data_IF_914895799532
#
_entry.id   IF_914895799532
#
_cell.length_a   1.000
_cell.length_b   1.000
_cell.length_c   1.000
_cell.angle_alpha   90.00
_cell.angle_beta   90.00
_cell.angle_gamma   90.00
#
_symmetry.space_group_name_H-M   'P 1'
#
loop_
_entity.id
_entity.type
_entity.pdbx_description
1 polymer ?
#
# COMPACT_ATOMS: atom_id res chain seq x y z
N UNK A 1 85.73 -61.45 13.19
CA UNK A 1 85.27 -61.00 14.02
C UNK A 1 84.09 -60.05 13.32
N UNK A 2 82.96 -60.85 14.38
CA UNK A 2 81.64 -60.02 13.92
C UNK A 2 80.85 -59.70 12.96
N UNK A 3 79.81 -59.27 12.52
CA UNK A 3 79.41 -58.35 11.15
C UNK A 3 78.46 -57.71 12.03
N UNK A 4 77.89 -56.34 11.34
CA UNK A 4 76.63 -55.66 11.60
C UNK A 4 75.24 -56.70 10.11
N UNK A 5 74.12 -56.20 10.84
CA UNK A 5 73.57 -56.12 10.43
C UNK A 5 72.45 -55.03 10.32
N UNK A 6 72.23 -54.67 9.45
CA UNK A 6 71.20 -53.54 9.14
C UNK A 6 69.76 -53.76 8.33
N UNK A 7 68.93 -54.26 9.16
CA UNK A 7 67.41 -54.48 8.96
C UNK A 7 67.03 -53.31 7.55
N UNK A 8 66.63 -53.48 6.61
CA UNK A 8 65.74 -51.75 5.84
C UNK A 8 64.41 -52.71 6.24
N UNK A 9 64.01 -51.77 7.22
CA UNK A 9 61.94 -51.97 6.62
C UNK A 9 61.76 -51.28 6.02
N UNK A 10 61.35 -52.05 4.70
CA UNK A 10 60.34 -51.83 3.41
C UNK A 10 58.99 -51.73 3.92
N UNK A 11 58.77 -49.93 3.94
CA UNK A 11 57.49 -49.64 4.35
C UNK A 11 56.39 -49.62 3.50
N UNK A 12 55.69 -50.35 3.14
CA UNK A 12 54.35 -50.55 2.15
C UNK A 12 53.50 -49.20 2.55
N UNK A 13 53.12 -48.79 1.05
CA UNK A 13 52.06 -47.78 0.99
C UNK A 13 50.73 -48.05 1.89
N UNK A 14 49.70 -47.59 2.33
CA UNK A 14 48.72 -47.44 2.93
C UNK A 14 47.54 -48.23 1.50
N UNK A 15 47.01 -49.11 1.71
CA UNK A 15 46.04 -50.29 0.37
C UNK A 15 45.03 -49.39 0.57
N UNK A 16 44.51 -48.22 0.90
CA UNK A 16 43.04 -47.86 1.07
C UNK A 16 43.43 -46.64 1.22
N UNK A 17 42.83 -46.01 0.12
CA UNK A 17 42.99 -43.86 -0.18
C UNK A 17 42.56 -43.48 0.51
N UNK A 18 42.59 -42.31 1.74
CA UNK A 18 42.32 -41.50 2.97
C UNK A 18 40.76 -41.31 2.09
N UNK A 19 40.18 -41.33 2.91
CA UNK A 19 38.26 -40.76 3.07
C UNK A 19 38.16 -39.79 2.71
N UNK A 20 37.33 -39.17 1.57
CA UNK A 20 37.17 -37.96 1.61
C UNK A 20 37.05 -37.32 2.78
N UNK A 21 37.55 -36.30 2.13
CA UNK A 21 37.03 -34.68 3.20
C UNK A 21 35.47 -34.66 3.42
N UNK A 22 35.49 -34.57 5.10
CA UNK A 22 33.51 -34.72 5.65
C UNK A 22 33.29 -33.10 4.25
N UNK A 23 31.99 -33.50 4.09
CA UNK A 23 31.45 -32.51 3.41
C UNK A 23 31.24 -30.90 4.58
N UNK A 24 32.03 -29.54 3.96
CA UNK A 24 31.55 -28.67 4.79
C UNK A 24 30.42 -28.47 5.26
N UNK A 25 30.27 -27.89 6.32
CA UNK A 25 29.14 -27.86 7.06
C UNK A 25 28.02 -26.82 6.28
N UNK A 26 26.96 -27.28 5.81
CA UNK A 26 25.81 -26.77 5.01
C UNK A 26 26.02 -25.08 6.05
N UNK A 27 25.53 -24.04 4.82
CA UNK A 27 25.67 -22.55 5.36
C UNK A 27 24.25 -22.55 6.14
N UNK A 28 24.21 -21.94 7.66
CA UNK A 28 23.75 -21.97 8.70
C UNK A 28 22.23 -21.91 7.79
N UNK A 29 21.02 -21.97 8.37
CA UNK A 29 20.27 -22.31 7.88
C UNK A 29 19.64 -20.46 7.22
N UNK A 30 19.27 -20.02 6.33
CA UNK A 30 18.82 -18.62 5.92
C UNK A 30 17.83 -18.05 7.29
N UNK A 31 18.05 -16.98 8.43
CA UNK A 31 17.53 -16.47 9.14
C UNK A 31 15.98 -16.64 9.14
N UNK A 32 14.81 -16.79 9.89
CA UNK A 32 13.96 -16.86 9.56
C UNK A 32 13.18 -15.85 8.61
N UNK A 33 12.05 -15.97 8.02
CA UNK A 33 11.59 -14.82 7.09
C UNK A 33 10.87 -13.95 8.07
N UNK A 34 11.40 -12.36 7.90
CA UNK A 34 10.48 -10.99 8.98
C UNK A 34 9.27 -11.26 8.45
N UNK A 35 8.64 -11.26 9.90
CA UNK A 35 7.05 -11.33 9.88
C UNK A 35 6.61 -10.13 10.04
N UNK A 36 6.21 -9.62 8.35
CA UNK A 36 5.36 -8.18 8.31
C UNK A 36 3.40 -8.21 8.78
N UNK A 37 3.39 -9.11 9.42
CA UNK A 37 2.29 -8.76 10.23
C UNK A 37 1.80 -8.86 11.57
N UNK A 38 2.87 -8.22 12.56
CA UNK A 38 2.88 -8.46 13.45
C UNK A 38 3.23 -6.78 13.57
N UNK A 39 2.77 -6.47 15.23
CA UNK A 39 2.26 -5.27 16.11
C UNK A 39 3.82 -4.37 16.07
N UNK A 40 4.93 -5.33 16.51
CA UNK A 40 6.10 -4.51 16.66
C UNK A 40 6.64 -4.39 14.78
N UNK A 41 5.92 -4.74 13.94
CA UNK A 41 6.71 -3.97 12.46
C UNK A 41 5.51 -2.51 12.31
N UNK A 42 4.47 -2.88 12.38
CA UNK A 42 3.97 -1.61 12.78
C UNK A 42 4.03 -0.48 13.53
N UNK A 43 4.44 -1.21 14.78
CA UNK A 43 4.87 0.13 15.47
C UNK A 43 6.07 0.89 15.11
N UNK A 44 7.28 0.09 14.35
CA UNK A 44 8.18 0.88 14.06
C UNK A 44 9.11 0.14 13.06
N UNK A 45 8.31 0.94 11.80
CA UNK A 45 8.36 -0.60 10.46
C UNK A 45 10.17 0.32 9.89
N UNK A 46 10.27 1.49 10.00
CA UNK A 46 11.95 2.58 9.98
C UNK A 46 12.98 1.12 10.41
N UNK A 47 12.91 1.35 12.04
CA UNK A 47 14.12 0.56 12.75
C UNK A 47 14.16 -1.39 11.74
N UNK A 48 13.14 -1.58 11.33
CA UNK A 48 12.92 -2.52 10.82
C UNK A 48 13.91 -2.84 9.86
N UNK A 49 13.02 -1.75 8.70
CA UNK A 49 13.51 -1.99 7.23
C UNK A 49 15.57 -1.27 7.37
N UNK A 50 16.19 -1.14 8.42
CA UNK A 50 17.05 -0.57 8.80
C UNK A 50 18.07 -1.83 9.37
N UNK A 51 17.27 -2.85 10.26
CA UNK A 51 17.95 -4.50 10.33
C UNK A 51 17.36 -5.17 9.46
N UNK A 52 16.66 -5.37 8.60
CA UNK A 52 16.67 -5.87 7.31
C UNK A 52 17.37 -5.76 6.04
N UNK A 53 17.78 -4.47 5.92
CA UNK A 53 19.03 -3.75 5.32
C UNK A 53 20.32 -4.20 5.48
N UNK A 54 20.74 -4.58 7.15
CA UNK A 54 21.71 -4.88 7.32
C UNK A 54 22.01 -6.04 7.39
N UNK A 55 21.03 -6.93 7.51
CA UNK A 55 21.08 -8.63 8.09
C UNK A 55 21.18 -9.19 5.88
N UNK A 56 20.38 -8.63 5.26
CA UNK A 56 20.06 -8.84 4.31
C UNK A 56 19.93 -8.13 2.86
N UNK A 57 20.62 -7.11 3.21
CA UNK A 57 20.77 -5.46 2.09
C UNK A 57 19.32 -5.62 1.26
N UNK A 58 19.10 -5.04 0.36
CA UNK A 58 17.89 -4.56 -0.76
C UNK A 58 16.97 -5.61 -0.83
N UNK A 59 17.33 -6.78 -1.06
CA UNK A 59 16.09 -7.88 -1.19
C UNK A 59 15.82 -8.55 0.05
N UNK A 60 14.37 -8.45 0.72
CA UNK A 60 14.80 -9.35 2.07
C UNK A 60 13.74 -10.47 2.10
N UNK A 61 13.76 -11.59 2.42
CA UNK A 61 12.75 -12.76 2.96
C UNK A 61 12.06 -12.40 3.68
N UNK A 62 10.67 -12.35 3.67
CA UNK A 62 9.79 -12.02 4.96
C UNK A 62 8.64 -12.81 4.41
N UNK A 63 7.82 -12.87 5.44
CA UNK A 63 6.05 -13.09 5.69
C UNK A 63 5.19 -12.20 5.74
N UNK A 64 4.03 -12.99 4.59
CA UNK A 64 2.82 -11.89 4.72
C UNK A 64 1.75 -11.86 5.58
N UNK A 65 1.54 -13.70 5.69
CA UNK A 65 1.07 -13.77 6.95
C UNK A 65 1.50 -15.22 7.33
N UNK A 66 1.25 -15.56 8.84
CA UNK A 66 1.33 -17.25 9.30
C UNK A 66 1.73 -18.03 7.83
N UNK A 67 2.63 -18.52 7.80
CA UNK A 67 3.38 -19.29 6.03
C UNK A 67 3.02 -18.51 5.17
N UNK A 68 2.81 -17.71 4.22
CA UNK A 68 3.37 -16.83 3.44
C UNK A 68 4.25 -16.05 2.47
N UNK A 69 5.57 -16.77 2.54
CA UNK A 69 6.71 -16.14 2.19
C UNK A 69 6.43 -15.63 0.68
N UNK A 70 7.54 -14.01 1.02
CA UNK A 70 7.43 -13.11 0.06
C UNK A 70 8.98 -12.41 -0.16
N UNK A 71 9.13 -12.23 -1.00
CA UNK A 71 10.05 -11.39 -1.20
C UNK A 71 10.11 -9.52 -1.03
N UNK A 72 10.45 -8.95 -0.26
CA UNK A 72 10.10 -7.44 -0.06
C UNK A 72 11.24 -7.25 -0.39
N UNK A 73 11.01 -6.45 -1.16
CA UNK A 73 12.45 -4.77 -1.73
C UNK A 73 12.39 -3.84 -1.40
N UNK A 74 13.05 -3.38 -0.63
CA UNK A 74 13.55 -2.44 0.11
C UNK A 74 14.76 -0.92 -0.38
N UNK A 75 15.42 -2.19 -1.60
CA UNK A 75 16.30 -1.20 -2.44
C UNK A 75 15.56 -0.41 -3.38
N UNK A 76 16.19 0.87 -3.52
CA UNK A 76 15.27 1.83 -4.65
C UNK A 76 15.37 1.30 -6.00
N UNK A 77 16.61 0.89 -6.55
CA UNK A 77 17.35 0.50 -7.64
C UNK A 77 16.52 -0.41 -7.81
N UNK A 78 16.77 -1.57 -7.38
CA UNK A 78 15.65 -3.03 -7.75
C UNK A 78 14.56 -2.92 -8.03
N UNK A 79 13.68 -1.58 -7.26
CA UNK A 79 12.19 -1.67 -7.26
C UNK A 79 12.02 -1.10 -8.50
N UNK A 80 12.74 -0.36 -9.08
CA UNK A 80 12.44 0.63 -10.18
C UNK A 80 12.94 -0.66 -11.66
N UNK A 81 13.68 -1.45 -11.47
CA UNK A 81 14.21 -2.08 -12.11
C UNK A 81 13.16 -3.49 -12.46
N UNK A 82 12.30 -3.94 -10.69
CA UNK A 82 11.42 -4.38 -10.58
C UNK A 82 9.89 -4.05 -11.91
N UNK A 83 9.74 -2.83 -11.20
CA UNK A 83 8.51 -1.69 -11.55
C UNK A 83 8.63 -1.75 -13.00
N UNK A 84 9.29 -1.42 -13.73
CA UNK A 84 9.55 -1.04 -15.66
C UNK A 84 9.47 -2.60 -16.26
N UNK A 85 9.83 -3.38 -15.88
CA UNK A 85 10.16 -4.95 -16.47
C UNK A 85 8.68 -5.90 -15.96
N UNK A 86 7.93 -5.36 -16.78
CA UNK A 86 6.40 -6.03 -17.01
C UNK A 86 6.84 -7.31 -17.04
N UNK A 87 7.80 -7.77 -17.85
CA UNK A 87 7.69 -9.53 -18.50
C UNK A 87 8.65 -10.24 -17.50
N UNK A 88 9.49 -9.99 -16.64
CA UNK A 88 9.76 -10.82 -15.88
C UNK A 88 9.50 -11.07 -14.77
N UNK A 89 8.54 -9.48 -14.23
CA UNK A 89 7.71 -9.19 -13.05
C UNK A 89 6.13 -8.95 -13.04
N UNK A 90 5.94 -9.71 -13.96
CA UNK A 90 4.23 -9.35 -13.45
C UNK A 90 3.20 -9.30 -12.64
N UNK A 91 2.35 -8.79 -12.89
CA UNK A 91 1.53 -8.68 -11.56
C UNK A 91 0.29 -9.51 -11.82
N UNK A 92 0.55 -10.91 -12.38
CA UNK A 92 -1.05 -12.02 -12.37
C UNK A 92 -0.33 -13.08 -11.13
N UNK A 93 -1.19 -12.93 -10.41
CA UNK A 93 -0.68 -14.29 -9.57
C UNK A 93 -2.02 -15.31 -9.41
N UNK A 94 -2.14 -15.06 -10.88
CA UNK A 94 -3.08 -17.19 -11.28
C UNK A 94 -2.18 -17.87 -10.76
N UNK A 95 -1.48 -18.46 -10.61
CA UNK A 95 -0.10 -19.28 -10.23
C UNK A 95 -0.30 -19.34 -8.67
N UNK A 96 0.53 -18.65 -8.15
CA UNK A 96 0.51 -18.12 -7.06
C UNK A 96 -0.29 -18.49 -6.13
N UNK A 97 -1.67 -17.74 -6.25
CA UNK A 97 -2.97 -18.06 -5.68
C UNK A 97 -3.51 -19.44 -5.63
N UNK A 98 -2.92 -20.54 -6.21
CA UNK A 98 -3.02 -21.75 -6.10
C UNK A 98 -2.77 -22.54 -5.31
N UNK A 99 -1.35 -21.56 -4.55
CA UNK A 99 -0.68 -22.80 -3.53
C UNK A 99 -0.55 -22.08 -2.33
N UNK A 100 -1.96 -21.07 -1.78
CA UNK A 100 -2.14 -20.78 -1.01
C UNK A 100 -3.30 -21.20 -0.56
N UNK A 101 -3.99 -21.66 0.99
CA UNK A 101 -5.46 -21.97 1.20
C UNK A 101 -6.36 -20.97 0.94
N UNK A 102 -7.59 -21.27 1.14
CA UNK A 102 -8.70 -19.74 0.86
C UNK A 102 -9.07 -19.06 1.96
N UNK A 103 -8.26 -19.93 3.40
CA UNK A 103 -8.32 -19.21 4.57
C UNK A 103 -7.11 -18.21 4.81
N UNK A 104 -5.98 -18.39 3.90
CA UNK A 104 -5.01 -17.07 3.72
C UNK A 104 -5.69 -15.57 3.49
N UNK A 105 -5.09 -15.00 4.63
CA UNK A 105 -5.89 -13.84 5.20
C UNK A 105 -5.13 -12.40 4.28
N UNK A 106 -4.20 -12.80 3.76
CA UNK A 106 -3.60 -11.06 2.56
C UNK A 106 -4.10 -12.09 1.60
N UNK A 107 -4.81 -13.23 1.18
CA UNK A 107 -5.31 -13.90 -0.42
C UNK A 107 -5.96 -12.87 -1.05
N UNK A 108 -7.50 -12.47 -0.08
CA UNK A 108 -8.33 -11.48 -1.05
C UNK A 108 -7.75 -10.12 -1.11
N UNK A 109 -6.82 -9.92 -0.91
CA UNK A 109 -6.23 -8.22 -1.43
C UNK A 109 -4.96 -9.16 -2.49
N UNK A 110 -4.77 -9.90 -2.63
CA UNK A 110 -3.47 -10.35 -3.59
C UNK A 110 -3.89 -11.25 -4.69
N UNK A 111 -5.76 -11.82 -4.71
CA UNK A 111 -5.40 -12.47 -5.38
C UNK A 111 -6.01 -11.74 -7.12
N UNK A 112 -5.89 -12.97 -8.33
CA UNK A 112 -6.57 -12.27 -9.39
C UNK A 112 -7.78 -11.58 -9.38
N UNK A 113 -8.15 -10.88 -9.99
CA UNK A 113 -9.81 -10.49 -10.58
C UNK A 113 -9.19 -9.45 -12.04
N UNK A 114 -10.43 -9.59 -12.49
CA UNK A 114 -10.37 -8.87 -13.94
C UNK A 114 -10.28 -7.42 -13.94
N UNK A 115 -9.28 -6.65 -13.34
CA UNK A 115 -8.72 -5.62 -13.02
C UNK A 115 -7.31 -4.90 -13.71
N UNK A 116 -6.93 -3.88 -13.54
CA UNK A 116 -6.11 -2.57 -13.86
C UNK A 116 -4.65 -3.57 -13.04
N UNK A 117 -5.22 -3.71 -11.60
CA UNK A 117 -3.94 -4.07 -10.43
C UNK A 117 -3.58 -5.42 -11.05
N UNK A 118 -4.39 -6.73 -11.50
CA UNK A 118 -4.26 -7.82 -11.18
C UNK A 118 -4.00 -8.46 -12.15
N UNK A 119 -3.80 -7.69 -13.60
CA UNK A 119 -3.57 -8.03 -14.85
C UNK A 119 -2.01 -7.73 -15.64
N UNK A 120 -1.68 -7.90 -16.58
CA UNK A 120 -0.35 -7.95 -17.40
C UNK A 120 -0.87 -8.10 -18.77
N UNK A 121 0.27 -6.93 -19.20
CA UNK A 121 0.42 -7.32 -20.80
C UNK A 121 -1.07 -6.40 -21.80
N UNK A 122 -1.49 -6.99 -22.91
CA UNK A 122 -2.71 -6.52 -23.21
C UNK A 122 -4.35 -6.35 -22.69
N UNK A 123 -4.59 -7.01 -21.36
CA UNK A 123 -5.23 -7.41 -20.53
C UNK A 123 -5.62 -6.15 -19.59
N UNK A 124 -3.90 -5.72 -19.29
CA UNK A 124 -3.44 -4.49 -18.21
C UNK A 124 -3.77 -3.34 -19.03
N UNK A 125 -3.47 -3.36 -20.35
CA UNK A 125 -3.48 -2.19 -21.99
C UNK A 125 -4.60 -1.48 -21.53
N UNK A 126 -5.59 -2.57 -21.97
CA UNK A 126 -7.07 -2.53 -21.88
C UNK A 126 -7.85 -2.08 -20.85
N UNK A 127 -7.94 -2.77 -19.70
CA UNK A 127 -8.32 -1.89 -18.12
C UNK A 127 -8.03 -0.62 -18.00
N UNK A 128 -6.13 -0.20 -18.02
CA UNK A 128 -5.90 0.67 -17.51
C UNK A 128 -6.29 1.95 -18.64
N UNK A 129 -5.87 1.27 -20.02
CA UNK A 129 -6.85 2.69 -20.80
C UNK A 129 -8.31 3.36 -20.39
N UNK A 130 -9.03 2.48 -19.84
CA UNK A 130 -10.55 2.56 -19.81
C UNK A 130 -10.17 2.79 -18.36
N UNK A 131 -9.64 3.18 -17.39
CA UNK A 131 -9.25 3.71 -16.14
C UNK A 131 -8.64 4.83 -16.37
N UNK A 132 -7.60 5.46 -16.89
CA UNK A 132 -7.06 6.23 -17.40
C UNK A 132 -8.08 7.72 -17.62
N UNK A 133 -8.42 7.32 -18.95
CA UNK A 133 -9.22 8.10 -19.94
C UNK A 133 -10.77 8.57 -18.70
N UNK A 134 -10.89 8.04 -18.11
CA UNK A 134 -12.11 8.39 -17.11
C UNK A 134 -11.92 8.86 -15.68
N UNK A 135 -10.76 8.83 -15.33
CA UNK A 135 -10.12 9.17 -14.28
C UNK A 135 -9.22 10.87 -14.98
N UNK A 136 -8.50 11.04 -15.90
CA UNK A 136 -8.04 12.14 -16.56
C UNK A 136 -9.17 13.16 -16.76
N UNK A 137 -10.45 12.80 -17.18
CA UNK A 137 -11.72 13.46 -17.80
C UNK A 137 -12.36 14.13 -16.20
N UNK A 138 -11.76 14.08 -14.63
CA UNK A 138 -12.46 14.44 -13.83
C UNK A 138 -11.57 15.99 -14.10
N UNK A 139 -12.95 16.87 -13.56
CA UNK A 139 -12.77 18.19 -13.56
C UNK A 139 -12.09 18.68 -12.07
N UNK A 140 -11.27 18.76 -12.23
CA UNK A 140 -10.40 19.39 -10.95
C UNK A 140 -11.56 20.44 -9.74
N UNK A 141 -11.54 21.42 -10.72
CA UNK A 141 -12.44 22.83 -9.89
C UNK A 141 -13.72 22.23 -9.08
N UNK A 142 -14.38 21.18 -9.87
CA UNK A 142 -15.43 20.47 -9.28
C UNK A 142 -14.95 19.51 -8.38
N UNK A 143 -13.65 19.22 -8.58
CA UNK A 143 -13.55 17.99 -7.48
C UNK A 143 -13.11 18.66 -5.81
N UNK A 144 -12.19 20.17 -6.16
CA UNK A 144 -12.04 20.94 -5.10
C UNK A 144 -13.41 21.35 -4.68
N UNK A 145 -14.66 22.11 -5.38
CA UNK A 145 -16.07 22.65 -4.30
C UNK A 145 -16.32 21.58 -4.05
N UNK A 146 -16.01 20.20 -4.39
CA UNK A 146 -16.96 19.01 -3.90
C UNK A 146 -16.10 18.59 -2.62
N UNK A 147 -14.95 18.64 -2.25
CA UNK A 147 -14.10 18.49 -0.97
C UNK A 147 -14.51 19.54 -0.31
N UNK A 148 -14.28 20.77 -0.71
CA UNK A 148 -15.01 21.84 0.35
C UNK A 148 -16.16 22.05 0.81
N UNK A 149 -16.98 21.20 0.35
CA UNK A 149 -18.69 21.27 0.57
C UNK A 149 -18.73 19.97 1.50
N UNK A 150 -18.07 18.92 1.43
CA UNK A 150 -18.02 17.74 2.30
C UNK A 150 -16.94 18.12 3.92
N UNK A 151 -16.43 18.78 3.24
CA UNK A 151 -15.23 18.67 4.46
C UNK A 151 -16.04 19.70 6.03
N UNK A 152 -16.56 20.80 5.16
CA UNK A 152 -17.69 21.84 6.00
C UNK A 152 -18.81 21.07 6.80
N UNK A 153 -19.35 20.40 5.69
CA UNK A 153 -20.12 18.99 6.30
C UNK A 153 -20.05 17.97 7.51
N UNK A 154 -18.96 17.83 7.64
CA UNK A 154 -18.38 16.88 8.35
C UNK A 154 -17.61 17.68 9.88
N UNK A 155 -17.17 18.78 9.16
CA UNK A 155 -16.63 19.64 10.50
C UNK A 155 -17.56 20.02 11.20
N UNK A 156 -19.11 20.58 10.92
CA UNK A 156 -19.79 21.21 11.41
C UNK A 156 -20.82 19.85 12.49
N UNK A 157 -20.63 18.71 11.99
CA UNK A 157 -21.21 17.36 12.90
C UNK A 157 -20.27 17.18 13.93
N UNK A 158 -19.21 17.52 13.99
CA UNK A 158 -18.00 16.93 15.16
C UNK A 158 -17.91 18.56 16.12
N UNK A 159 -18.15 19.50 15.48
CA UNK A 159 -17.77 20.71 15.96
C UNK A 159 -17.92 21.07 17.08
N UNK A 160 -19.31 20.60 17.29
CA UNK A 160 -20.25 21.33 19.03
C UNK A 160 -19.55 20.56 20.17
N UNK A 161 -19.01 19.07 20.08
CA UNK A 161 -18.34 18.01 20.74
C UNK A 161 -16.99 18.77 21.09
N UNK A 162 -16.23 19.70 20.35
CA UNK A 162 -14.81 19.55 20.96
C UNK A 162 -13.89 18.80 20.90
N UNK A 163 -14.57 17.43 20.65
CA UNK A 163 -13.59 16.30 19.96
C UNK A 163 -13.89 15.66 19.38
N UNK A 164 -13.05 14.77 18.48
CA UNK A 164 -13.26 14.44 17.36
C UNK A 164 -12.39 12.94 17.17
N UNK A 165 -12.75 11.69 16.41
CA UNK A 165 -11.33 10.90 15.63
C UNK A 165 -11.69 11.05 14.39
N UNK A 166 -10.56 11.86 13.92
CA UNK A 166 -10.72 12.84 12.38
C UNK A 166 -10.40 11.29 11.72
N UNK A 167 -10.17 9.76 12.20
CA UNK A 167 -9.94 8.69 11.28
C UNK A 167 -11.90 8.72 10.64
N UNK A 168 -12.44 8.17 11.79
CA UNK A 168 -14.20 7.68 11.63
C UNK A 168 -14.78 8.99 11.52
N UNK A 169 -14.69 10.06 11.72
CA UNK A 169 -15.42 11.76 11.82
C UNK A 169 -15.13 12.28 10.54
N UNK A 170 -14.19 12.34 9.97
CA UNK A 170 -13.80 12.97 8.81
C UNK A 170 -12.99 12.38 7.99
N UNK A 171 -11.77 11.73 8.13
CA UNK A 171 -11.00 11.40 6.78
C UNK A 171 -11.58 10.19 5.86
N UNK A 172 -12.70 9.02 6.66
CA UNK A 172 -13.18 8.00 5.61
C UNK A 172 -14.67 8.70 5.63
N UNK A 173 -15.43 8.92 6.13
CA UNK A 173 -16.85 9.31 5.69
C UNK A 173 -16.54 10.65 4.48
N UNK A 174 -15.21 11.50 4.45
CA UNK A 174 -15.37 12.18 3.53
C UNK A 174 -14.99 11.62 2.19
N UNK A 175 -13.53 10.76 2.34
CA UNK A 175 -12.89 10.33 1.04
C UNK A 175 -14.10 9.45 0.41
N UNK A 176 -14.71 9.11 1.39
CA UNK A 176 -15.88 7.68 0.67
C UNK A 176 -16.99 8.74 -0.09
N UNK A 177 -17.24 9.27 0.42
CA UNK A 177 -18.79 10.24 -0.20
C UNK A 177 -18.00 10.97 -1.34
N UNK A 178 -16.39 11.61 -1.39
CA UNK A 178 -16.13 12.34 -2.78
C UNK A 178 -15.73 11.67 -3.67
N UNK A 179 -15.56 10.16 -3.51
CA UNK A 179 -15.39 8.88 -4.70
C UNK A 179 -16.82 8.10 -4.92
N UNK A 180 -17.71 8.21 -4.10
CA UNK A 180 -18.87 7.58 -4.61
C UNK A 180 -19.50 9.37 -5.28
N UNK A 181 -19.54 9.94 -5.03
CA UNK A 181 -19.64 11.31 -5.76
C UNK A 181 -18.82 11.04 -7.04
N UNK A 182 -17.96 11.18 -7.12
CA UNK A 182 -16.84 10.65 -8.57
C UNK A 182 -17.64 9.38 -9.16
N UNK A 183 -17.87 8.52 -9.18
CA UNK A 183 -18.31 7.10 -9.25
C UNK A 183 -19.73 7.33 -9.77
N UNK A 184 -20.55 8.83 -9.64
CA UNK A 184 -21.31 9.12 -9.93
C UNK A 184 -22.67 7.98 -9.03
N UNK A 185 -22.29 7.24 -7.61
CA UNK A 185 -23.14 6.48 -6.89
C UNK A 185 -24.18 7.16 -6.55
N UNK A 186 -25.82 7.00 -6.37
CA UNK A 186 -26.36 7.34 -5.52
C UNK A 186 -26.39 6.88 -4.36
N UNK A 187 -27.00 7.70 -3.09
CA UNK A 187 -26.72 7.64 -1.82
C UNK A 187 -27.10 6.07 -1.17
N UNK A 188 -27.67 6.19 -1.94
CA UNK A 188 -29.03 4.82 -1.44
C UNK A 188 -27.90 3.46 -1.62
N UNK A 189 -27.31 3.34 -3.01
CA UNK A 189 -26.36 2.46 -3.42
C UNK A 189 -25.01 2.74 -2.73
N UNK A 190 -24.46 4.26 -2.01
CA UNK A 190 -23.29 4.11 -1.59
C UNK A 190 -23.18 3.60 0.07
N UNK A 191 -24.44 3.69 0.49
CA UNK A 191 -25.02 3.17 1.64
C UNK A 191 -24.35 1.36 1.63
N UNK A 192 -24.80 0.69 0.58
CA UNK A 192 -24.86 -0.69 0.73
C UNK A 192 -23.04 -1.26 0.57
N UNK A 193 -22.30 0.32 -0.35
CA UNK A 193 -21.46 -0.31 -0.64
C UNK A 193 -20.52 0.23 0.49
N UNK A 194 -20.81 1.32 1.20
CA UNK A 194 -19.79 1.03 2.50
C UNK A 194 -20.51 0.14 3.55
N UNK A 195 -21.47 -0.54 3.64
CA UNK A 195 -21.95 -1.58 4.75
C UNK A 195 -21.19 -3.39 4.29
N UNK A 196 -21.17 -3.46 3.09
CA UNK A 196 -20.77 -4.16 2.19
C UNK A 196 -18.84 -4.31 2.36
N UNK A 197 -18.33 -2.70 2.67
CA UNK A 197 -16.72 -3.10 2.49
C UNK A 197 -16.66 -3.11 3.63
N UNK A 198 -17.38 -2.62 4.92
CA UNK A 198 -16.87 -2.33 6.61
C UNK A 198 -16.87 -4.00 6.61
N UNK A 199 -18.29 -5.12 6.32
CA UNK A 199 -18.26 -5.95 6.89
C UNK A 199 -17.16 -7.28 5.78
N UNK A 200 -16.43 -7.02 5.23
CA UNK A 200 -15.46 -7.72 4.36
C UNK A 200 -13.84 -7.68 5.87
N UNK A 201 -13.80 -6.53 6.45
CA UNK A 201 -12.99 -7.01 7.23
C UNK A 201 -13.65 -7.33 8.89
N UNK A 202 -14.21 -7.93 8.96
CA UNK A 202 -15.09 -8.53 10.10
C UNK A 202 -14.48 -9.98 9.84
N UNK A 203 -14.21 -10.59 9.03
CA UNK A 203 -13.85 -11.85 8.83
C UNK A 203 -15.03 -12.67 8.63
N UNK A 204 -14.53 -14.48 8.25
CA UNK A 204 -15.69 -15.42 8.32
C UNK A 204 -17.19 -15.48 7.39
N UNK A 205 -18.00 -15.52 8.13
CA UNK A 205 -19.49 -15.22 7.03
C UNK A 205 -19.61 -14.24 6.92
N UNK A 206 -19.81 -13.18 8.10
CA UNK A 206 -19.28 -11.46 7.93
C UNK A 206 -19.35 -10.81 6.96
N UNK A 207 -17.97 -11.67 6.01
CA UNK A 207 -17.06 -11.02 5.01
C UNK A 207 -17.82 -11.70 3.81
N UNK A 208 -18.25 -12.90 3.64
CA UNK A 208 -18.97 -13.81 2.95
C UNK A 208 -20.09 -12.75 2.64
N UNK A 209 -21.35 -12.36 3.73
CA UNK A 209 -21.89 -11.54 2.99
C UNK A 209 -21.87 -10.04 2.97
N UNK A 210 -20.85 -9.02 3.29
CA UNK A 210 -20.41 -8.00 3.15
C UNK A 210 -20.13 -8.32 1.22
N UNK A 211 -19.35 -9.43 0.62
CA UNK A 211 -19.01 -9.53 -0.43
C UNK A 211 -20.01 -9.53 -1.23
N UNK A 212 -21.25 -10.23 -1.09
CA UNK A 212 -22.54 -10.27 -1.67
C UNK A 212 -23.04 -9.10 -1.69
N UNK A 213 -23.18 -8.61 -0.44
CA UNK A 213 -23.98 -6.55 -0.49
C UNK A 213 -23.23 -5.60 -1.43
N UNK A 214 -21.81 -6.23 -1.84
CA UNK A 214 -21.01 -5.37 -2.19
C UNK A 214 -21.22 -5.77 -3.76
N UNK A 215 -21.50 -6.88 -4.30
CA UNK A 215 -20.86 -6.79 -5.71
C UNK A 215 -22.46 -6.72 -5.65
N UNK A 216 -23.56 -6.98 -4.95
CA UNK A 216 -24.59 -6.30 -5.43
C UNK A 216 -24.92 -4.67 -5.84
N UNK A 217 -24.98 -4.07 -5.09
CA UNK A 217 -24.50 -3.05 -5.03
C UNK A 217 -23.74 -1.95 -6.12
N UNK A 218 -22.97 -2.81 -6.32
CA UNK A 218 -22.20 -2.08 -8.05
C UNK A 218 -22.76 -2.71 -8.93
N UNK A 219 -23.25 -3.91 -9.01
CA UNK A 219 -23.68 -4.40 -10.37
C UNK A 219 -25.18 -3.39 -10.16
N UNK A 220 -25.96 -2.85 -9.12
CA UNK A 220 -26.94 -1.84 -9.11
C UNK A 220 -26.31 -0.37 -10.05
N UNK A 221 -25.50 -0.34 -9.55
CA UNK A 221 -24.77 1.15 -10.11
C UNK A 221 -24.44 1.24 -11.32
N UNK A 222 -24.21 0.21 -11.92
CA UNK A 222 -23.92 -0.03 -13.32
C UNK A 222 -24.75 -0.26 -14.09
N UNK A 223 -25.98 -1.23 -13.67
CA UNK A 223 -27.65 -0.85 -14.07
C UNK A 223 -28.15 0.59 -14.12
N UNK A 224 -27.90 1.33 -13.25
CA UNK A 224 -28.45 2.59 -12.99
C UNK A 224 -27.78 3.61 -13.90
N UNK A 225 -26.18 3.52 -14.62
CA UNK A 225 -25.58 4.04 -15.35
C UNK A 225 -25.61 4.07 -16.61
N UNK A 226 -26.29 2.84 -16.74
CA UNK A 226 -26.17 2.05 -18.20
C UNK A 226 -27.63 2.91 -18.98
N UNK A 227 -28.54 3.09 -17.53
CA UNK A 227 -29.85 3.79 -18.29
C UNK A 227 -29.65 5.36 -17.69
N UNK A 228 -29.05 5.55 -17.25
CA UNK A 228 -28.99 7.06 -17.01
C UNK A 228 -27.49 7.43 -16.91
N UNK A 229 -26.46 7.79 -17.69
CA UNK A 229 -25.23 7.93 -18.11
C UNK A 229 -25.27 9.32 -17.79
N UNK A 230 -24.37 9.91 -16.78
CA UNK A 230 -23.50 11.11 -15.67
C UNK A 230 -22.18 11.74 -16.33
N UNK A 231 -22.31 12.68 -15.80
CA UNK A 231 -20.87 13.11 -16.17
C UNK A 231 -19.88 12.32 -14.79
N UNK A 232 -19.29 11.07 -14.80
CA UNK A 232 -19.46 10.26 -13.74
C UNK A 232 -18.12 9.29 -14.08
N UNK A 233 -17.06 8.70 -13.51
CA UNK A 233 -16.54 7.57 -14.18
C UNK A 233 -16.77 6.56 -14.28
N UNK A 234 -17.83 6.36 -13.72
CA UNK A 234 -18.88 5.07 -14.30
C UNK A 234 -19.24 5.15 -15.48
N UNK A 235 -19.93 5.99 -15.58
CA UNK A 235 -20.80 6.41 -17.29
C UNK A 235 -19.10 6.43 -17.92
N UNK A 236 -18.19 6.95 -17.59
CA UNK A 236 -17.27 6.92 -18.96
C UNK A 236 -16.83 5.57 -18.96
N UNK A 237 -16.55 4.68 -17.87
CA UNK A 237 -15.98 3.32 -18.33
C UNK A 237 -17.35 2.88 -19.06
N UNK A 238 -18.02 2.90 -18.78
CA UNK A 238 -18.98 2.23 -19.82
C UNK A 238 -19.46 2.23 -21.31
N UNK A 239 -19.14 3.79 -21.24
CA UNK A 239 -18.73 4.52 -22.67
C UNK A 239 -17.54 3.68 -23.52
N UNK A 240 -16.37 3.57 -22.86
CA UNK A 240 -15.24 3.61 -23.54
C UNK A 240 -14.84 2.45 -24.55
N UNK A 241 -14.27 2.69 -25.26
CA UNK A 241 -13.86 1.63 -26.54
C UNK A 241 -13.30 0.26 -26.37
N UNK A 242 -12.37 0.02 -24.80
CA UNK A 242 -12.33 -0.99 -24.05
C UNK A 242 -13.39 -2.19 -24.21
N UNK A 243 -15.12 -1.70 -23.97
CA UNK A 243 -16.22 -2.73 -24.01
C UNK A 243 -15.68 -3.47 -22.57
N UNK A 244 -15.85 -3.02 -21.75
CA UNK A 244 -16.02 -3.73 -20.56
C UNK A 244 -16.91 -4.48 -20.34
N UNK A 245 -16.90 -5.81 -19.92
CA UNK A 245 -18.03 -6.94 -19.34
C UNK A 245 -18.66 -6.25 -18.25
N UNK A 246 -20.10 -6.63 -17.87
CA UNK A 246 -20.05 -6.61 -16.30
C UNK A 246 -19.22 -7.00 -15.39
N UNK A 247 -18.90 -7.67 -15.26
CA UNK A 247 -18.03 -8.41 -14.26
C UNK A 247 -16.49 -7.77 -14.35
N UNK A 248 -15.84 -7.03 -15.43
CA UNK A 248 -14.65 -6.48 -15.36
C UNK A 248 -15.54 -5.36 -15.39
N UNK A 249 -16.46 -4.17 -15.75
CA UNK A 249 -16.99 -3.25 -15.04
C UNK A 249 -17.09 -2.98 -13.36
N UNK A 250 -17.37 -4.52 -12.83
CA UNK A 250 -17.89 -4.38 -11.29
C UNK A 250 -16.45 -4.58 -10.50
N UNK A 251 -15.61 -5.16 -11.10
CA UNK A 251 -13.67 -5.09 -10.55
C UNK A 251 -13.60 -3.78 -10.95
N UNK A 252 -13.36 -3.20 -11.65
CA UNK A 252 -13.05 -1.54 -11.88
C UNK A 252 -13.71 -1.28 -10.77
N UNK A 253 -14.92 -0.84 -10.81
CA UNK A 253 -15.93 -0.11 -9.78
C UNK A 253 -14.99 -0.24 -8.39
N UNK A 254 -14.99 -1.51 -8.08
CA UNK A 254 -14.44 -2.25 -6.65
C UNK A 254 -13.04 -1.49 -6.48
N UNK A 255 -12.53 -2.10 -7.57
CA UNK A 255 -10.49 -1.41 -7.40
C UNK A 255 -10.40 -0.08 -7.30
N UNK A 256 -11.69 0.70 -8.02
CA UNK A 256 -11.66 2.64 -7.60
C UNK A 256 -11.68 2.82 -6.70
N UNK A 257 -12.53 2.41 -5.71
CA UNK A 257 -13.14 2.59 -4.57
C UNK A 257 -12.13 1.81 -3.74
N UNK A 258 -11.69 0.48 -3.29
CA UNK A 258 -10.46 -0.04 -2.52
C UNK A 258 -8.95 0.61 -2.68
N UNK A 259 -8.75 1.21 -3.81
CA UNK A 259 -7.54 1.77 -4.17
C UNK A 259 -7.57 3.38 -3.80
N UNK A 260 -8.95 3.96 -3.78
CA UNK A 260 -9.13 5.03 -3.41
C UNK A 260 -9.34 5.58 -2.23
N UNK A 261 -9.87 4.71 -1.51
CA UNK A 261 -10.32 5.04 0.11
C UNK A 261 -9.09 4.97 1.03
N UNK A 262 -8.71 3.88 0.88
CA UNK A 262 -7.88 3.47 1.83
C UNK A 262 -6.37 4.67 2.17
N UNK A 263 -6.18 4.40 0.76
CA UNK A 263 -4.55 5.57 0.90
C UNK A 263 -4.99 6.65 0.74
N UNK A 264 -5.94 7.23 0.40
CA UNK A 264 -5.90 8.51 0.89
C UNK A 264 -6.48 9.04 2.20
N UNK A 265 -7.85 7.98 2.85
CA UNK A 265 -7.97 8.48 4.54
C UNK A 265 -6.55 8.35 5.22
N UNK A 266 -5.92 7.37 4.99
CA UNK A 266 -4.08 6.86 5.89
C UNK A 266 -3.34 7.90 4.87
N UNK A 267 -3.15 9.10 3.90
CA UNK A 267 -2.19 10.00 3.47
C UNK A 267 -3.09 11.35 4.41
N UNK A 268 -4.37 11.59 4.38
CA UNK A 268 -5.04 12.22 5.18
C UNK A 268 -4.94 12.62 6.52
N UNK A 269 -4.50 11.52 7.10
CA UNK A 269 -4.41 11.33 8.89
C UNK A 269 -3.17 11.26 9.29
N UNK A 270 -2.20 10.31 8.30
CA UNK A 270 -0.52 10.06 8.81
C UNK A 270 -0.28 11.68 8.17
N UNK A 271 -0.38 12.60 7.34
CA UNK A 271 -0.19 13.76 7.66
C UNK A 271 -0.82 14.75 8.57
N UNK A 272 -1.96 14.48 9.17
CA UNK A 272 -2.69 14.89 10.22
C UNK A 272 -1.76 14.86 11.54
N UNK A 273 -1.13 13.41 11.32
CA UNK A 273 -0.51 12.66 12.53
C UNK A 273 0.91 14.02 12.50
N UNK A 274 1.76 13.83 11.38
CA UNK A 274 2.55 14.56 11.57
C UNK A 274 2.58 16.20 11.97
N UNK A 275 1.35 16.89 11.73
CA UNK A 275 1.34 18.09 11.83
C UNK A 275 0.73 18.02 13.25
N UNK A 276 0.19 17.24 13.91
CA UNK A 276 -0.31 17.42 15.41
C UNK A 276 0.76 17.38 16.50
N UNK A 277 1.94 16.36 15.93
CA UNK A 277 3.39 16.15 16.46
C UNK A 277 4.61 16.54 15.98
N UNK A 278 4.55 17.62 15.09
CA UNK A 278 6.32 17.82 14.95
C UNK A 278 5.70 19.63 15.14
N UNK A 279 5.88 20.02 16.30
CA UNK A 279 5.57 21.38 16.40
C UNK A 279 6.35 22.28 15.47
N UNK A 280 7.49 22.44 15.22
CA UNK A 280 8.28 23.43 13.89
C UNK A 280 7.65 23.19 13.09
N UNK A 281 7.34 22.26 12.53
CA UNK A 281 6.73 22.40 11.16
C UNK A 281 5.34 22.37 11.24
N UNK A 282 4.22 22.27 12.05
CA UNK A 282 2.84 22.76 12.71
C UNK A 282 3.07 24.47 12.53
N UNK A 283 4.24 24.66 12.93
CA UNK A 283 4.39 26.80 13.24
C UNK A 283 4.71 27.09 12.01
N UNK A 284 5.25 26.48 11.00
CA UNK A 284 5.77 26.88 9.85
C UNK A 284 4.48 26.75 9.06
N UNK A 285 4.01 25.58 9.39
CA UNK A 285 2.13 25.69 8.43
C UNK A 285 1.80 26.78 8.54
N UNK A 286 1.43 27.23 9.97
CA UNK A 286 0.54 28.23 10.19
C UNK A 286 1.18 29.69 10.03
N UNK A 287 2.44 29.50 10.30
CA UNK A 287 3.00 30.95 9.67
C UNK A 287 3.03 31.17 7.82
N UNK A 288 2.45 30.42 7.43
CA UNK A 288 2.76 30.29 5.72
C UNK A 288 4.35 30.22 5.20
N UNK A 289 5.33 29.71 6.06
CA UNK A 289 6.51 29.21 5.82
C UNK A 289 6.58 27.79 5.24
N UNK A 290 5.74 26.65 5.44
CA UNK A 290 5.62 25.63 5.02
C UNK A 290 4.07 25.71 4.24
N UNK A 291 3.53 24.83 3.24
CA UNK A 291 2.30 24.53 2.97
C UNK A 291 1.97 23.25 3.31
N UNK A 292 0.68 22.69 2.90
CA UNK A 292 0.19 21.95 3.27
C UNK A 292 0.30 20.63 1.95
N UNK A 293 0.97 20.55 0.78
CA UNK A 293 1.33 19.95 0.13
C UNK A 293 3.04 19.70 0.07
N UNK A 294 3.42 20.45 1.03
CA UNK A 294 5.02 19.45 1.69
C UNK A 294 4.70 19.08 2.54
N UNK A 295 4.11 18.93 3.50
CA UNK A 295 3.93 18.14 4.52
C UNK A 295 2.83 16.52 3.66
N UNK A 296 2.19 16.71 2.84
CA UNK A 296 1.75 15.55 2.15
C UNK A 296 3.06 14.84 1.16
N UNK A 297 4.14 15.59 0.55
CA UNK A 297 5.33 15.44 0.01
C UNK A 297 6.18 14.14 1.06
N UNK A 298 6.02 15.26 2.17
CA UNK A 298 7.35 14.71 3.55
C UNK A 298 6.31 13.40 3.66
N UNK A 299 5.23 12.81 3.97
CA UNK A 299 4.45 11.88 4.13
C UNK A 299 4.60 10.33 3.15
N UNK A 300 4.36 11.11 1.79
CA UNK A 300 4.37 9.91 0.92
C UNK A 300 5.96 10.05 0.53
N UNK A 301 6.69 10.71 1.01
CA UNK A 301 8.31 10.11 1.26
C UNK A 301 8.85 9.36 2.14
N UNK A 302 8.51 9.60 3.25
CA UNK A 302 9.22 8.83 4.48
C UNK A 302 7.68 7.76 4.89
N UNK A 303 6.58 7.92 4.97
CA UNK A 303 5.85 6.74 5.70
C UNK A 303 4.08 6.83 4.64
N UNK A 304 4.64 6.57 3.42
CA UNK A 304 3.44 6.31 2.32
C UNK A 304 2.38 5.36 2.97
N UNK A 305 0.89 5.87 2.06
CA UNK A 305 0.00 5.17 3.24
C UNK A 305 0.25 3.93 2.73
N UNK A 306 0.44 2.77 1.63
CA UNK A 306 0.88 2.07 1.35
C UNK A 306 2.19 1.67 1.14
N UNK A 307 2.53 1.52 2.32
CA UNK A 307 4.01 1.22 2.73
C UNK A 307 4.58 0.08 1.95
N UNK A 308 3.87 -0.90 1.76
CA UNK A 308 4.53 -2.48 1.03
C UNK A 308 3.44 -3.04 0.26
N UNK A 309 3.77 -2.51 -1.23
CA UNK A 309 2.26 -2.50 -2.12
C UNK A 309 3.21 -3.18 -3.70
N UNK A 310 2.36 -3.03 -4.30
CA UNK A 310 2.85 -3.06 -6.13
C UNK A 310 3.83 -4.65 -5.85
N UNK A 311 2.69 -5.99 -5.87
CA UNK A 311 3.05 -7.14 -6.00
C UNK A 311 3.65 -7.53 -7.85
N UNK A 312 4.75 -8.54 -7.41
CA UNK A 312 4.77 -9.07 -8.74
C UNK A 312 5.12 -11.05 -8.55
N UNK A 313 4.68 -11.04 -9.76
CA UNK A 313 4.98 -12.85 -9.36
C UNK A 313 6.03 -13.41 -10.54
N UNK A 314 7.43 -13.38 -10.65
CA UNK A 314 8.47 -13.73 -11.30
C UNK A 314 7.56 -15.47 -12.26
N UNK A 315 7.67 -15.50 -13.71
CA UNK A 315 6.97 -16.74 -13.85
C UNK A 315 8.21 -18.22 -13.53
N UNK A 316 9.55 -17.30 -13.71
CA UNK A 316 10.70 -18.53 -13.47
C UNK A 316 11.31 -17.76 -12.26
N UNK A 317 12.56 -18.43 -12.05
CA UNK A 317 13.34 -18.14 -10.98
C UNK A 317 14.45 -17.27 -11.98
N UNK A 318 14.79 -16.09 -11.03
CA UNK A 318 15.18 -15.05 -11.77
C UNK A 318 16.27 -14.43 -10.43
N UNK A 319 17.48 -14.20 -11.16
CA UNK A 319 18.76 -13.71 -10.19
C UNK A 319 18.76 -11.84 -10.19
N UNK A 320 18.35 -11.71 -9.04
CA UNK A 320 18.64 -9.96 -9.62
C UNK A 320 19.43 -9.45 -8.02
N UNK A 321 20.61 -8.78 -8.95
CA UNK A 321 22.03 -8.20 -7.80
C UNK A 321 22.51 -9.07 -7.16
N UNK A 322 22.57 -10.99 -7.62
CA UNK A 322 23.13 -12.10 -6.86
C UNK A 322 22.06 -12.70 -6.28
N UNK A 323 20.61 -12.00 -5.93
CA UNK A 323 19.62 -13.13 -4.94
C UNK A 323 18.82 -13.75 -5.93
N UNK A 324 18.56 -14.26 -5.17
CA UNK A 324 17.31 -15.47 -6.61
C UNK A 324 15.97 -15.47 -6.29
N UNK A 325 15.06 -14.93 -7.06
CA UNK A 325 13.74 -14.53 -6.71
C UNK A 325 12.98 -15.83 -7.15
N UNK A 326 12.74 -16.57 -5.97
CA UNK A 326 11.42 -17.69 -6.63
C UNK A 326 10.63 -17.85 -7.41
N UNK A 327 10.30 -18.76 -8.31
CA UNK A 327 9.20 -18.19 -9.40
C UNK A 327 7.55 -18.55 -8.59
N UNK A 328 7.12 -17.78 -9.10
CA UNK A 328 5.36 -17.67 -8.63
C UNK A 328 5.13 -17.35 -7.41
N UNK A 329 6.67 -17.07 -6.32
CA UNK A 329 6.53 -16.37 -5.58
C UNK A 329 5.82 -14.78 -5.09
N UNK A 330 5.59 -14.17 -4.78
CA UNK A 330 5.32 -12.75 -4.50
C UNK A 330 6.62 -12.22 -4.03
N UNK A 331 7.18 -11.10 -5.15
CA UNK A 331 7.64 -9.62 -4.91
C UNK A 331 7.18 -8.96 -4.54
N UNK A 332 7.16 -8.03 -3.33
CA UNK A 332 6.97 -6.98 -3.20
C UNK A 332 7.91 -5.75 -2.69
N UNK A 333 7.17 -4.49 -3.55
CA UNK A 333 8.18 -3.66 -3.05
C UNK A 333 7.56 -2.39 -2.40
N UNK A 334 8.57 -2.43 -1.38
CA UNK A 334 8.04 -1.90 0.10
C UNK A 334 8.60 -0.17 -0.85
N UNK A 335 7.76 0.61 -0.77
CA UNK A 335 7.71 2.05 -1.20
C UNK A 335 8.49 2.79 0.11
N UNK A 336 7.77 2.76 1.02
CA UNK A 336 8.59 3.10 2.40
C UNK A 336 9.98 2.54 2.29
N UNK A 337 10.31 1.74 2.42
CA UNK A 337 12.12 0.79 2.38
C UNK A 337 12.51 1.25 1.26
N UNK A 338 11.84 1.97 0.22
CA UNK A 338 12.80 2.05 -0.88
C UNK A 338 12.95 3.77 -0.83
N UNK A 339 11.96 4.42 -0.61
CA UNK A 339 12.05 5.91 -0.34
C UNK A 339 13.42 6.31 0.79
N UNK A 340 13.17 5.55 2.41
CA UNK A 340 14.30 5.88 3.07
C UNK A 340 15.87 4.66 2.65
N UNK A 341 15.59 4.70 1.66
CA UNK A 341 17.31 4.03 1.30
C UNK A 341 18.42 4.57 1.13
N UNK A 342 19.40 4.28 2.37
CA UNK A 342 20.85 5.39 2.20
C UNK A 342 20.96 5.57 1.00
N UNK A 343 21.46 4.63 0.13
CA UNK A 343 21.73 5.00 -1.27
C UNK A 343 21.34 6.64 -1.60
N UNK A 344 19.86 7.03 -1.12
CA UNK A 344 19.40 8.22 -1.78
C UNK A 344 19.88 9.41 -1.36
N UNK A 345 20.22 9.39 -0.10
CA UNK A 345 20.70 9.98 0.58
C UNK A 345 19.77 10.47 2.09
N UNK A 346 19.94 11.24 2.83
CA UNK A 346 19.14 11.57 4.00
C UNK A 346 17.33 11.92 3.87
N UNK A 347 16.83 11.39 4.00
CA UNK A 347 15.18 11.50 4.24
C UNK A 347 14.57 13.26 4.73
N UNK A 348 15.69 13.36 5.62
CA UNK A 348 15.24 14.49 6.68
C UNK A 348 15.45 15.90 5.40
N UNK A 349 16.93 15.53 4.37
CA UNK A 349 17.20 17.42 3.42
C UNK A 349 16.41 16.89 2.16
N UNK A 350 15.20 15.29 1.96
CA UNK A 350 14.30 15.49 1.10
C UNK A 350 13.09 16.96 0.68
N UNK A 351 13.37 17.84 1.39
CA UNK A 351 12.40 19.24 0.74
C UNK A 351 12.37 19.26 -0.36
N UNK A 352 10.97 19.09 -1.14
CA UNK A 352 10.84 19.39 -2.05
C UNK A 352 11.23 18.16 -3.34
N UNK A 353 11.57 17.05 -2.68
CA UNK A 353 11.95 15.72 -3.29
C UNK A 353 10.70 15.19 -3.82
N UNK A 354 10.11 15.19 -5.07
CA UNK A 354 9.08 13.80 -5.61
C UNK A 354 10.04 13.03 -6.00
N UNK A 355 11.35 12.58 -6.03
CA UNK A 355 11.47 11.23 -6.41
C UNK A 355 11.02 9.60 -5.65
N UNK A 356 9.99 9.78 -5.44
CA UNK A 356 9.63 8.73 -3.76
C UNK A 356 8.24 7.82 -5.10
N UNK A 357 8.59 7.03 -4.37
CA UNK A 357 7.71 5.30 -5.10
C UNK A 357 6.56 5.38 -4.32
N UNK A 358 6.14 6.23 -3.65
CA UNK A 358 4.47 6.50 -3.14
C UNK A 358 3.43 6.11 -4.25
N UNK A 359 3.23 6.85 -5.80
CA UNK A 359 2.79 6.64 -6.62
C UNK A 359 3.33 5.13 -7.32
N UNK A 360 4.27 4.24 -7.02
CA UNK A 360 4.78 3.06 -7.72
C UNK A 360 5.58 4.14 -8.88
N UNK A 361 5.56 3.17 -10.08
CA UNK A 361 6.57 3.79 -11.30
C UNK A 361 5.81 2.68 -12.45
N UNK A 362 6.47 2.75 -13.48
CA UNK A 362 6.47 1.83 -14.66
C UNK A 362 4.54 1.54 -15.30
N UNK A 363 4.19 0.73 -15.71
CA UNK A 363 2.91 0.22 -16.33
C UNK A 363 1.95 0.41 -15.44
N UNK A 364 2.14 -0.18 -14.04
CA UNK A 364 1.02 -0.06 -12.64
C UNK A 364 1.40 1.46 -12.03
N UNK A 365 1.83 2.72 -12.11
CA UNK A 365 1.86 3.62 -11.91
C UNK A 365 0.56 4.35 -11.22
N UNK A 366 0.34 4.79 -9.98
CA UNK A 366 -1.11 5.28 -10.08
C UNK A 366 -1.87 6.24 -11.01
N UNK A 367 -2.65 6.18 -11.54
CA UNK A 367 -3.75 6.70 -12.70
C UNK A 367 -3.95 8.00 -12.10
N UNK A 368 -4.42 7.86 -10.46
CA UNK A 368 -5.35 9.36 -9.64
C UNK A 368 -4.47 10.03 -8.98
N UNK A 369 -3.13 10.45 -9.19
CA UNK A 369 -2.25 11.37 -8.21
C UNK A 369 -2.77 12.27 -8.12
N UNK A 370 -3.36 13.11 -9.21
CA UNK A 370 -3.44 14.60 -9.10
C UNK A 370 -4.53 14.61 -8.54
N UNK A 371 -5.93 13.82 -8.41
CA UNK A 371 -6.98 13.98 -7.63
C UNK A 371 -6.48 12.94 -6.04
N UNK A 372 -5.69 12.29 -6.34
CA UNK A 372 -5.52 12.05 -4.63
C UNK A 372 -4.88 13.53 -3.96
N UNK A 373 -3.90 14.08 -4.07
CA UNK A 373 -3.29 15.01 -3.85
C UNK A 373 -4.70 15.95 -3.41
N UNK A 374 -5.27 16.49 -5.11
CA UNK A 374 -6.02 16.93 -4.68
C UNK A 374 -7.30 17.32 -3.16
N UNK A 375 -7.64 15.60 -3.81
CA UNK A 375 -8.46 15.91 -2.20
C UNK A 375 -8.05 15.95 -0.62
N UNK A 376 -6.37 15.08 -0.52
CA UNK A 376 -6.29 15.04 0.55
C UNK A 376 -5.52 16.57 1.00
N UNK A 377 -5.05 17.62 0.08
CA UNK A 377 -4.04 18.95 0.59
C UNK A 377 -5.69 19.71 0.90
N UNK A 378 -6.58 19.77 0.16
CA UNK A 378 -8.24 20.83 0.52
C UNK A 378 -8.86 20.26 1.68
N UNK A 379 -8.74 18.48 1.53
CA UNK A 379 -9.37 18.51 3.08
C UNK A 379 -8.77 18.60 3.89
N UNK A 380 -7.40 18.83 4.24
CA UNK A 380 -6.17 19.16 5.50
C UNK A 380 -6.62 20.64 5.29
N UNK A 381 -6.75 21.27 4.75
CA UNK A 381 -6.48 23.06 4.87
C UNK A 381 -7.78 22.78 5.24
N UNK A 382 -8.56 22.86 4.74
CA UNK A 382 -9.91 23.22 5.63
C UNK A 382 -10.57 22.59 6.78
N UNK A 383 -10.19 21.22 7.24
CA UNK A 383 -9.83 21.44 8.51
C UNK A 383 -8.86 21.85 9.69
N UNK A 384 -8.07 22.36 8.80
CA UNK A 384 -7.32 23.58 9.69
C UNK A 384 -7.59 24.85 10.10
N UNK A 385 -8.08 25.52 8.81
CA UNK A 385 -8.80 26.75 8.69
C UNK A 385 -9.73 26.91 10.21
N UNK A 386 -10.66 25.50 9.21
CA UNK A 386 -11.88 25.50 10.68
C UNK A 386 -11.42 25.54 12.31
N UNK A 387 -10.39 24.56 12.62
CA UNK A 387 -9.64 23.77 13.59
C UNK A 387 -8.24 24.74 13.93
N UNK A 388 -8.08 25.88 14.16
CA UNK A 388 -6.70 26.30 14.28
C UNK A 388 -5.75 25.81 15.51
N UNK A 389 -6.82 25.61 16.46
CA UNK A 389 -6.64 25.59 18.05
C UNK A 389 -6.41 24.01 18.00
N UNK A 390 -6.72 23.39 17.10
CA UNK A 390 -7.15 21.82 17.45
C UNK A 390 -5.52 21.05 17.58
N UNK A 391 -5.32 20.18 19.03
CA UNK A 391 -4.57 19.52 19.45
C UNK A 391 -4.74 17.66 19.46
N UNK A 392 -4.13 17.14 19.59
CA UNK A 392 -4.13 15.79 20.31
C UNK A 392 -4.78 15.67 21.56
N UNK A 393 -5.82 14.52 21.62
CA UNK A 393 -6.45 14.44 22.75
C UNK A 393 -5.49 13.54 23.41
N UNK A 394 -4.65 12.65 22.90
CA UNK A 394 -3.66 11.59 23.65
C UNK A 394 -2.49 12.25 23.81
N UNK A 395 -1.20 11.69 24.23
CA UNK A 395 0.46 11.76 23.83
C UNK A 395 0.79 11.20 22.86
N UNK A 396 1.54 11.99 22.26
CA UNK A 396 1.82 11.44 21.01
C UNK A 396 2.69 9.93 20.58
N UNK A 397 3.03 9.04 21.80
CA UNK A 397 3.17 7.83 22.12
C UNK A 397 2.11 7.05 21.79
N UNK A 398 1.26 7.30 22.71
CA UNK A 398 0.03 6.61 22.65
C UNK A 398 -0.41 6.18 21.59
N UNK A 399 -0.12 6.96 20.70
CA UNK A 399 -0.86 6.73 19.22
C UNK A 399 -0.45 5.15 18.50
N UNK A 400 -1.68 4.77 18.06
CA UNK A 400 -1.58 2.95 17.92
C UNK A 400 -1.62 2.73 16.38
N UNK A 401 -0.57 2.49 15.82
CA UNK A 401 -0.57 1.73 14.38
C UNK A 401 -1.16 0.48 13.44
N UNK A 402 -2.14 0.38 12.81
CA UNK A 402 -2.65 -0.86 12.64
C UNK A 402 -1.67 -1.67 12.00
N UNK A 403 -1.98 -3.06 12.51
CA UNK A 403 -0.53 -4.27 12.09
C UNK A 403 -1.23 -4.44 11.16
N UNK A 404 -0.24 -5.22 9.92
CA UNK A 404 -0.55 -5.76 8.84
C UNK A 404 1.10 -5.31 7.89
N UNK A 405 0.65 -6.37 6.59
CA UNK A 405 2.05 -6.01 5.79
C UNK A 405 1.76 -4.96 4.64
N UNK A 406 1.02 -4.28 4.07
CA UNK A 406 0.88 -3.75 3.12
C UNK A 406 0.83 -1.68 3.35
N UNK A 407 -0.41 -1.28 4.81
CA UNK A 407 -0.08 0.03 4.98
C UNK A 407 0.32 1.09 5.90
N UNK A 408 0.76 1.36 6.22
CA UNK A 408 0.81 2.51 7.34
C UNK A 408 -0.40 3.12 7.33
N UNK A 409 -0.76 2.79 8.20
CA UNK A 409 -2.18 2.99 9.07
C UNK A 409 -2.50 3.27 10.59
N UNK A 410 -3.08 4.51 10.73
CA UNK A 410 -3.25 5.15 12.01
C UNK A 410 -4.81 4.40 12.86
N UNK A 411 -4.60 3.54 13.93
CA UNK A 411 -5.89 3.49 14.21
C UNK A 411 -6.96 4.01 14.77
N UNK A 412 -6.40 5.00 15.61
CA UNK A 412 -7.40 5.93 15.99
C UNK A 412 -6.45 7.45 15.56
N UNK A 413 -7.55 8.69 15.62
CA UNK A 413 -6.79 9.54 15.38
C UNK A 413 -7.71 11.03 16.45
N UNK A 414 -7.43 10.96 17.85
CA UNK A 414 -8.39 11.27 18.66
C UNK A 414 -7.95 13.15 18.89
N UNK A 415 -8.36 13.89 18.63
CA UNK A 415 -8.40 15.24 18.90
C UNK A 415 -9.21 15.93 19.83
N UNK A 416 -8.49 17.14 20.34
CA UNK A 416 -9.79 18.32 21.38
C UNK A 416 -9.76 19.39 20.76
N UNK A 417 -10.36 20.41 20.82
CA UNK A 417 -10.68 21.25 20.13
C UNK A 417 -11.47 22.56 21.03
N UNK A 418 -11.30 24.13 20.96
CA UNK A 418 -12.51 25.16 21.19
C UNK A 418 -13.75 24.57 20.37
N UNK A 419 -14.47 24.40 21.65
CA UNK A 419 -16.33 24.81 21.37
C UNK A 419 -16.49 25.91 20.84
N UNK A 420 -17.12 26.01 20.27
CA UNK A 420 -18.12 27.12 19.69
C UNK A 420 -19.51 27.05 20.29
N UNK A 421 -19.75 27.69 21.20
CA UNK A 421 -21.13 28.26 21.80
C UNK A 421 -21.63 28.68 20.47
N UNK A 422 -23.35 27.56 20.42
CA UNK A 422 -24.19 28.21 19.28
C UNK A 422 -24.88 29.08 19.73
#
# INVERSE_FOLDING_TARGET
MKPPHADAETSFPPLFPSPPPSPSPLPPPFPPPFPLYEEEFAADPHSAYARMRADHGPLVPVELAPGVPATLVIGYAEALHILRDEYRFPADPRVWQRTVPDSCPVKPMMEWRPNAIRSQGAEHTRYRAANTAAIDAVDEHKLHDLVERISHRAIAGFRPAGQADLLVDFAWPLTFQVLSDLLGCPDSIGHRIADGMNKLFDGGEIAIRGNVILNQAVADLVAVKRNRPGYDITSRLIAHSARLDDTEMSHQIVTLYGAGIEPVVNLITNTLVRLLTDVEFSGDVHAGDASVREALDFVLYRDPPLANFCFAYPPHPVNLGGYLLPAHQPVVISMAGCNNDPALGDPQNASGNRAHLAWSAGPHACPARSQAYLIAESAITYLLDALPEMELACAPQDLTWRPGPFHRAIAHLPVVFPRVDQ
#
